data_IF_593565344441
#
_entry.id   IF_593565344441
#
_cell.length_a   1.000
_cell.length_b   1.000
_cell.length_c   1.000
_cell.angle_alpha   90.00
_cell.angle_beta   90.00
_cell.angle_gamma   90.00
#
_symmetry.space_group_name_H-M   'P 1'
#
loop_
_entity.id
_entity.type
_entity.pdbx_description
1 polymer ?
#
# COMPACT_ATOMS: atom_id res chain seq x y z
N UNK A 1 5.21 5.80 5.06
CA UNK A 1 4.68 4.60 4.94
C UNK A 1 5.33 3.46 5.69
N UNK A 2 4.47 3.05 6.76
CA UNK A 2 5.19 2.00 8.01
C UNK A 2 4.58 0.89 7.95
N UNK A 3 5.19 -0.07 9.06
CA UNK A 3 4.08 -1.43 9.12
C UNK A 3 3.31 -0.96 10.45
N UNK A 4 2.14 -1.88 10.36
CA UNK A 4 0.74 -1.78 11.17
C UNK A 4 1.64 -1.95 12.97
N UNK A 5 1.50 -1.05 13.74
CA UNK A 5 1.26 -1.59 14.98
C UNK A 5 0.64 -2.92 15.34
N UNK A 6 1.60 -3.68 16.12
CA UNK A 6 1.48 -4.94 16.80
C UNK A 6 -0.76 -4.82 17.85
N UNK A 7 -0.80 -3.65 17.89
CA UNK A 7 -1.81 -3.38 18.97
C UNK A 7 -2.81 -3.54 18.17
N UNK A 8 -2.59 -3.13 16.79
CA UNK A 8 -3.82 -2.59 16.06
C UNK A 8 -3.99 -3.77 15.07
N UNK A 9 -3.71 -5.00 15.05
CA UNK A 9 -3.66 -6.23 14.18
C UNK A 9 -4.43 -7.36 15.09
N UNK A 10 -5.17 -8.13 14.40
CA UNK A 10 -5.89 -9.46 14.84
C UNK A 10 -4.74 -10.36 15.02
N UNK A 11 -4.94 -11.08 16.01
CA UNK A 11 -4.10 -12.32 16.28
C UNK A 11 -3.55 -13.33 15.12
N UNK A 12 -4.63 -13.41 14.28
CA UNK A 12 -4.35 -14.19 12.49
C UNK A 12 -3.64 -13.32 11.97
N UNK A 13 -3.45 -12.07 11.51
CA UNK A 13 -2.88 -10.92 11.04
C UNK A 13 -1.48 -10.57 11.29
N UNK A 14 -0.89 -10.56 9.85
CA UNK A 14 0.60 -10.18 10.07
C UNK A 14 1.07 -9.33 9.28
N UNK A 15 2.52 -8.45 9.74
CA UNK A 15 2.96 -7.71 8.38
C UNK A 15 3.55 -8.36 7.42
N UNK A 16 2.64 -7.92 6.16
CA UNK A 16 3.88 -8.46 4.76
C UNK A 16 4.80 -7.45 4.49
N UNK A 17 5.31 -8.04 3.31
CA UNK A 17 6.73 -7.55 2.75
C UNK A 17 5.93 -6.23 2.03
N UNK A 18 6.08 -4.66 2.55
CA UNK A 18 5.73 -3.91 1.58
C UNK A 18 7.15 -3.50 0.73
N UNK A 19 6.62 -3.30 -0.49
CA UNK A 19 7.88 -2.81 -1.18
C UNK A 19 7.34 -1.40 -2.15
N UNK A 20 8.03 -0.06 -2.11
CA UNK A 20 8.08 0.75 -2.66
C UNK A 20 9.16 1.58 -3.36
N UNK A 21 8.16 1.58 -4.94
CA UNK A 21 9.15 1.74 -5.97
C UNK A 21 8.72 3.22 -6.43
N UNK A 22 9.88 4.26 -6.25
CA UNK A 22 9.41 5.79 -6.60
C UNK A 22 10.55 5.86 -8.26
N UNK A 23 9.86 6.86 -8.72
CA UNK A 23 10.39 7.47 -10.08
C UNK A 23 9.40 8.33 -10.54
N UNK A 24 9.57 9.04 -11.60
CA UNK A 24 9.28 10.11 -12.08
C UNK A 24 8.84 9.82 -13.56
N UNK A 25 7.57 10.63 -14.04
CA UNK A 25 6.76 9.95 -15.17
C UNK A 25 7.28 10.96 -15.48
N UNK A 26 7.50 11.03 -17.63
CA UNK A 26 7.47 11.91 -18.82
C UNK A 26 7.07 13.57 -17.99
N UNK A 27 6.13 13.09 -17.49
CA UNK A 27 5.76 14.63 -17.23
C UNK A 27 6.00 15.06 -16.05
N UNK A 28 7.44 14.72 -15.02
CA UNK A 28 7.68 15.00 -13.94
C UNK A 28 7.56 14.85 -12.93
N UNK A 29 6.02 13.92 -12.80
CA UNK A 29 5.33 14.04 -11.63
C UNK A 29 6.17 12.52 -11.19
N UNK A 30 5.96 12.50 -9.80
CA UNK A 30 6.24 11.84 -8.67
C UNK A 30 5.44 10.27 -8.61
N UNK A 31 5.82 8.87 -9.01
CA UNK A 31 5.10 7.88 -9.26
C UNK A 31 5.71 7.28 -7.93
N UNK A 32 4.68 6.59 -7.32
CA UNK A 32 4.84 5.33 -6.61
C UNK A 32 3.90 3.65 -6.94
N UNK A 33 5.03 2.86 -6.85
CA UNK A 33 4.35 1.52 -7.33
C UNK A 33 4.66 0.91 -5.43
N UNK A 34 3.74 0.40 -5.43
CA UNK A 34 3.47 -0.17 -4.15
C UNK A 34 2.68 -1.95 -4.40
N UNK A 35 3.81 -2.58 -3.66
CA UNK A 35 3.24 -4.03 -3.65
C UNK A 35 3.41 -4.59 -2.48
N UNK A 36 2.66 -5.25 -2.20
CA UNK A 36 2.45 -5.78 -0.91
C UNK A 36 2.34 -7.81 -1.00
N UNK A 37 2.99 -8.26 -0.64
CA UNK A 37 3.44 -9.60 -0.96
C UNK A 37 3.36 -10.62 0.83
N UNK A 38 3.30 -11.42 0.24
CA UNK A 38 3.03 -12.12 1.23
C UNK A 38 3.66 -13.67 1.10
N UNK A 39 4.72 -14.38 1.65
CA UNK A 39 4.77 -15.54 1.35
C UNK A 39 3.96 -17.26 1.10
N UNK A 40 4.75 -17.80 0.02
CA UNK A 40 4.02 -18.56 -0.34
C UNK A 40 3.54 -19.45 0.42
N UNK A 41 2.41 -18.59 1.29
CA UNK A 41 0.81 -19.50 1.84
C UNK A 41 -0.40 -18.74 1.43
N UNK A 42 -1.29 -19.36 1.30
CA UNK A 42 -3.15 -18.99 0.79
C UNK A 42 -3.19 -17.63 1.51
N UNK A 43 -2.44 -16.49 2.13
CA UNK A 43 -2.89 -16.31 2.25
C UNK A 43 -3.36 -14.54 1.65
N UNK A 44 -4.09 -13.85 2.22
CA UNK A 44 -4.39 -12.84 1.44
C UNK A 44 -3.46 -11.28 1.81
N UNK A 45 -3.12 -11.06 1.08
CA UNK A 45 -2.46 -9.70 0.95
C UNK A 45 -3.41 -8.13 0.72
N UNK A 46 -2.72 -7.51 1.74
CA UNK A 46 -3.75 -5.95 1.62
C UNK A 46 -2.91 -5.10 1.64
N UNK A 47 -3.37 -4.18 0.83
CA UNK A 47 -2.34 -2.59 0.86
C UNK A 47 -3.46 -2.13 1.99
N UNK A 48 -3.63 -1.15 2.87
CA UNK A 48 -4.29 -0.14 3.45
C UNK A 48 -3.58 0.87 3.37
N UNK A 49 -4.49 1.79 2.97
CA UNK A 49 -4.52 3.33 2.83
C UNK A 49 -4.46 3.99 4.25
N UNK A 50 -3.83 4.85 4.72
CA UNK A 50 -4.19 6.14 5.87
C UNK A 50 -5.10 5.56 6.41
N UNK A 51 -4.16 4.45 7.30
CA UNK A 51 -4.68 3.83 8.39
C UNK A 51 -6.19 3.47 8.45
N UNK A 52 -6.38 2.76 7.19
CA UNK A 52 -7.86 1.78 6.57
C UNK A 52 -8.90 2.91 5.90
N UNK A 53 -8.61 3.88 5.77
CA UNK A 53 -9.72 4.87 5.19
C UNK A 53 -9.84 3.97 3.51
N UNK A 54 -9.02 3.66 3.27
CA UNK A 54 -8.51 2.28 1.71
C UNK A 54 -8.31 1.34 1.64
N UNK A 55 -8.36 0.30 1.11
CA UNK A 55 -7.81 -1.06 0.91
C UNK A 55 -8.18 -1.48 -0.40
N UNK A 56 -7.16 -2.36 -0.50
CA UNK A 56 -6.76 -3.17 -1.72
C UNK A 56 -6.73 -4.62 -1.33
N UNK A 57 -7.63 -5.76 -1.69
CA UNK A 57 -7.03 -6.86 -1.16
C UNK A 57 -6.59 -8.03 -2.55
N UNK A 58 -6.00 -8.73 -2.64
CA UNK A 58 -5.81 -9.72 -3.47
C UNK A 58 -5.04 -11.22 -2.88
N UNK A 59 -4.96 -12.15 -3.74
CA UNK A 59 -4.30 -13.87 -3.11
C UNK A 59 -3.09 -13.25 -3.21
N UNK A 60 -2.10 -14.16 -2.46
CA UNK A 60 -1.04 -13.63 -2.25
C UNK A 60 -0.08 -12.51 -2.75
N UNK A 61 -0.55 -11.86 -3.64
CA UNK A 61 0.27 -10.63 -4.12
C UNK A 61 -0.68 -9.65 -4.55
N UNK A 62 -0.68 -8.16 -4.47
CA UNK A 62 -1.42 -7.45 -4.92
C UNK A 62 -0.14 -5.85 -5.30
N UNK A 63 -0.94 -5.43 -6.10
CA UNK A 63 0.50 -4.23 -6.74
C UNK A 63 -0.47 -3.06 -7.42
N UNK A 64 -0.31 -1.53 -7.14
CA UNK A 64 -0.91 -0.37 -7.21
C UNK A 64 -0.07 0.62 -7.60
N UNK A 65 -0.31 1.46 -8.03
CA UNK A 65 0.65 2.51 -8.48
C UNK A 65 -0.54 3.79 -7.95
N UNK A 66 0.35 5.21 -7.33
CA UNK A 66 0.11 6.24 -7.44
C UNK A 66 0.70 7.27 -7.69
N UNK A 67 0.19 8.12 -8.82
CA UNK A 67 0.68 8.94 -9.71
C UNK A 67 -0.10 10.48 -8.57
N UNK A 68 1.21 11.42 -8.18
CA UNK A 68 1.09 12.89 -7.80
C UNK A 68 0.36 13.41 -8.60
N UNK A 69 -0.31 14.44 -8.49
CA UNK A 69 -1.22 15.30 -8.85
C UNK A 69 -0.43 16.65 -9.06
N UNK A 70 -1.09 18.07 -9.51
CA UNK A 70 -0.34 19.37 -10.04
C UNK A 70 0.66 19.83 -8.94
N UNK A 71 0.07 19.52 -7.17
CA UNK A 71 0.76 19.88 -6.02
C UNK A 71 1.53 19.00 -5.40
N UNK A 72 1.89 17.96 -6.64
CA UNK A 72 2.87 16.79 -5.52
C UNK A 72 2.35 15.92 -4.72
N UNK A 73 1.47 15.78 -4.65
CA UNK A 73 0.46 15.21 -4.04
C UNK A 73 -0.02 13.73 -4.34
N UNK A 74 -0.17 12.47 -3.63
CA UNK A 74 -0.60 11.24 -4.35
C UNK A 74 -1.97 10.81 -3.89
N UNK A 75 -2.87 11.07 -4.83
CA UNK A 75 -4.50 11.15 -4.67
C UNK A 75 -4.68 9.95 -5.20
N UNK A 76 -5.89 9.19 -4.51
CA UNK A 76 -6.56 7.45 -4.74
C UNK A 76 -8.07 8.26 -4.65
N UNK A 77 -8.80 7.90 -5.24
CA UNK A 77 -10.03 7.97 -5.06
C UNK A 77 -10.70 9.40 -4.25
N UNK A 78 -9.70 10.50 -4.99
CA UNK A 78 -10.33 11.86 -4.26
C UNK A 78 -9.45 12.58 -2.71
N UNK A 79 -9.11 11.05 -2.25
CA UNK A 79 -8.05 11.41 -1.12
C UNK A 79 -6.68 11.30 -1.47
N UNK A 80 -6.34 12.48 -0.52
CA UNK A 80 -4.91 12.64 -0.21
C UNK A 80 -4.07 10.95 0.16
N UNK A 81 -3.18 10.19 -0.14
CA UNK A 81 -2.54 9.20 0.22
C UNK A 81 -0.83 9.51 0.91
N UNK A 82 -1.23 9.63 2.35
CA UNK A 82 -0.17 9.94 3.18
C UNK A 82 1.08 8.38 3.69
N UNK A 83 0.04 7.92 3.87
CA UNK A 83 0.22 6.24 4.16
C UNK A 83 0.05 5.01 3.64
N UNK A 84 0.80 4.37 3.28
CA UNK A 84 0.07 2.46 3.07
C UNK A 84 0.87 1.63 4.04
N UNK A 85 0.33 0.49 4.33
CA UNK A 85 0.65 -0.56 4.88
C UNK A 85 0.14 -1.84 4.47
N UNK A 86 1.19 -2.96 4.44
CA UNK A 86 0.99 -4.38 3.81
C UNK A 86 0.36 -5.42 5.17
N UNK A 87 -1.29 -5.52 5.10
CA UNK A 87 -1.50 -6.82 5.70
C UNK A 87 -1.41 -8.09 5.49
N UNK A 88 -1.62 -8.86 6.30
CA UNK A 88 -1.52 -10.37 5.85
C UNK A 88 -2.92 -11.47 6.33
N UNK A 89 -3.61 -11.71 6.09
CA UNK A 89 -4.88 -12.72 6.90
C UNK A 89 -5.47 -14.00 6.06
#
# INVERSE_FOLDING_TARGET
MQPIPASSMNPTETNGMLTLDHFSDFNGCRVVVIRCSVAPRSENATIIFNDGIDSLSSSSRITTSLTCNEEGKWIRMNQEITSAACRVS
#
